data_IF_745045877960
#
_entry.id   IF_745045877960
#
_cell.length_a   1.000
_cell.length_b   1.000
_cell.length_c   1.000
_cell.angle_alpha   90.00
_cell.angle_beta   90.00
_cell.angle_gamma   90.00
#
_symmetry.space_group_name_H-M   'P 1'
#
loop_
_entity.id
_entity.type
_entity.pdbx_description
1 polymer ?
#
# COMPACT_ATOMS: atom_id res chain seq x y z
N UNK A 1 -49.09 -33.82 -66.27
CA UNK A 1 -49.55 -33.75 -67.53
C UNK A 1 -48.16 -33.35 -68.22
N UNK A 2 -47.18 -33.15 -68.88
CA UNK A 2 -47.21 -32.40 -70.39
C UNK A 2 -45.26 -32.08 -69.81
N UNK A 3 -44.01 -32.71 -69.76
CA UNK A 3 -43.20 -32.94 -71.79
C UNK A 3 -42.59 -31.54 -71.68
N UNK A 4 -41.39 -32.08 -71.53
CA UNK A 4 -39.83 -31.53 -71.76
C UNK A 4 -40.06 -30.57 -73.54
N UNK A 5 -39.26 -29.89 -73.60
CA UNK A 5 -38.00 -30.12 -74.19
C UNK A 5 -36.93 -29.10 -74.39
N UNK A 6 -35.85 -28.81 -74.91
CA UNK A 6 -34.63 -28.09 -74.65
C UNK A 6 -34.55 -26.78 -75.98
N UNK A 7 -34.01 -25.80 -75.99
CA UNK A 7 -33.11 -25.97 -77.34
C UNK A 7 -31.90 -24.33 -76.87
N UNK A 8 -30.40 -24.46 -77.35
CA UNK A 8 -29.58 -24.01 -76.88
C UNK A 8 -29.39 -22.81 -77.55
N UNK A 9 -28.56 -21.73 -77.19
CA UNK A 9 -27.14 -21.26 -77.89
C UNK A 9 -26.62 -20.05 -77.26
N UNK A 10 -25.36 -19.97 -77.09
CA UNK A 10 -24.56 -18.82 -77.05
C UNK A 10 -24.14 -18.26 -76.02
N UNK A 11 -23.00 -19.33 -75.47
CA UNK A 11 -22.01 -18.43 -74.06
C UNK A 11 -21.48 -16.85 -74.99
N UNK A 12 -21.28 -16.66 -74.57
CA UNK A 12 -20.91 -15.03 -75.07
C UNK A 12 -19.80 -14.66 -73.62
N UNK A 13 -18.99 -14.97 -73.72
CA UNK A 13 -17.73 -14.39 -72.55
C UNK A 13 -17.78 -13.09 -72.93
N UNK A 14 -18.44 -12.56 -72.16
CA UNK A 14 -17.74 -10.93 -72.17
C UNK A 14 -16.80 -10.91 -69.92
N UNK A 15 -15.67 -10.53 -71.07
CA UNK A 15 -14.75 -10.64 -69.77
C UNK A 15 -15.02 -9.21 -69.27
N UNK A 16 -15.82 -8.90 -67.88
CA UNK A 16 -16.09 -7.89 -67.00
C UNK A 16 -14.49 -7.83 -66.27
N UNK A 17 -13.68 -6.62 -66.72
CA UNK A 17 -12.58 -6.62 -65.71
C UNK A 17 -13.61 -5.66 -64.73
N UNK A 18 -13.51 -6.14 -63.78
CA UNK A 18 -13.82 -5.25 -62.14
C UNK A 18 -12.29 -4.83 -62.22
N UNK A 19 -12.43 -3.68 -62.49
CA UNK A 19 -11.79 -2.63 -61.88
C UNK A 19 -12.06 -2.89 -60.59
N UNK A 20 -11.39 -3.23 -59.49
CA UNK A 20 -11.68 -2.98 -58.11
C UNK A 20 -11.14 -1.42 -58.26
N UNK A 21 -11.98 -0.27 -57.76
CA UNK A 21 -11.75 0.89 -57.56
C UNK A 21 -11.88 1.02 -55.91
N UNK A 22 -10.70 0.65 -55.24
CA UNK A 22 -10.23 1.02 -53.76
C UNK A 22 -10.99 2.79 -53.99
N UNK A 23 -12.14 2.95 -53.15
CA UNK A 23 -12.16 4.05 -52.86
C UNK A 23 -11.39 4.56 -51.63
N UNK A 24 -10.29 5.05 -52.04
CA UNK A 24 -9.52 5.93 -50.74
C UNK A 24 -10.07 6.77 -50.50
N UNK A 25 -10.35 6.65 -48.82
CA UNK A 25 -11.17 7.50 -48.03
C UNK A 25 -10.26 8.40 -48.17
N UNK A 26 -10.50 9.61 -48.30
CA UNK A 26 -9.56 11.19 -47.90
C UNK A 26 -9.17 11.18 -46.56
N UNK A 27 -7.73 10.37 -46.09
CA UNK A 27 -7.31 10.54 -44.87
C UNK A 27 -7.56 12.07 -44.83
N UNK A 28 -8.13 12.43 -43.75
CA UNK A 28 -8.15 13.71 -43.07
C UNK A 28 -6.74 14.37 -42.16
N UNK A 29 -6.60 15.18 -42.87
CA UNK A 29 -5.20 16.14 -42.15
C UNK A 29 -5.74 15.57 -40.99
N UNK A 30 -3.76 15.87 -40.25
CA UNK A 30 -3.76 15.50 -39.12
C UNK A 30 -3.90 16.68 -38.04
N UNK A 31 -4.85 16.48 -37.12
CA UNK A 31 -5.46 17.78 -36.49
C UNK A 31 -4.18 18.65 -35.61
N UNK A 32 -4.06 19.92 -35.74
CA UNK A 32 -2.99 20.55 -34.72
C UNK A 32 -3.48 20.26 -33.37
N UNK A 33 -2.57 19.41 -32.44
CA UNK A 33 -2.64 19.52 -30.94
C UNK A 33 -1.66 19.90 -30.17
N UNK A 34 -1.24 21.01 -29.51
CA UNK A 34 -0.79 21.43 -28.01
C UNK A 34 -0.97 20.75 -26.71
N UNK A 35 0.22 20.15 -26.57
CA UNK A 35 0.11 19.32 -25.49
C UNK A 35 -0.29 20.21 -24.01
N UNK A 36 -0.71 19.46 -22.84
CA UNK A 36 -1.52 20.44 -21.52
C UNK A 36 -0.34 20.85 -20.83
N UNK A 37 -0.28 22.50 -20.03
CA UNK A 37 0.40 23.02 -19.89
C UNK A 37 0.64 22.50 -18.09
N UNK A 38 -0.49 22.15 -17.78
CA UNK A 38 -0.34 21.24 -16.19
C UNK A 38 -0.99 20.19 -16.29
N UNK A 39 -0.58 19.18 -15.43
CA UNK A 39 -0.46 17.99 -15.64
C UNK A 39 -0.64 17.80 -14.37
N UNK A 40 -2.00 17.08 -13.97
CA UNK A 40 -2.21 16.76 -12.48
C UNK A 40 -2.58 15.20 -12.19
N UNK A 41 -2.06 14.64 -10.83
CA UNK A 41 -1.85 13.26 -10.61
C UNK A 41 -2.84 13.01 -9.75
N UNK A 42 -4.17 12.19 -9.49
CA UNK A 42 -4.39 11.78 -7.87
C UNK A 42 -4.17 10.24 -7.74
N UNK A 43 -3.57 9.81 -7.13
CA UNK A 43 -3.34 8.52 -6.77
C UNK A 43 -3.85 8.15 -5.58
N UNK A 44 -4.29 7.05 -5.58
CA UNK A 44 -6.04 6.57 -4.55
C UNK A 44 -5.71 5.08 -4.24
N UNK A 45 -4.72 5.07 -2.90
CA UNK A 45 -5.04 3.72 -2.43
C UNK A 45 -5.98 3.38 -1.34
N UNK A 46 -6.56 2.28 -1.07
CA UNK A 46 -6.97 1.88 -0.57
C UNK A 46 -6.11 0.56 0.22
N UNK A 47 -6.00 0.59 1.73
CA UNK A 47 -5.26 0.05 2.59
C UNK A 47 -5.85 -1.08 3.41
N UNK A 48 -5.35 -2.10 3.51
CA UNK A 48 -5.99 -3.07 4.69
C UNK A 48 -4.88 -3.41 5.50
N UNK A 49 -5.08 -5.01 6.15
CA UNK A 49 -4.44 -5.72 6.92
C UNK A 49 -3.00 -4.87 7.93
N UNK A 50 -2.18 -4.69 7.62
CA UNK A 50 -1.28 -3.94 8.33
C UNK A 50 -0.73 -3.02 7.88
N UNK A 51 -1.18 -2.71 6.72
CA UNK A 51 -1.26 -1.17 6.05
C UNK A 51 -2.84 -0.18 6.73
N UNK A 52 -3.14 -0.70 6.95
CA UNK A 52 -4.63 -0.16 7.10
C UNK A 52 -4.32 0.48 8.75
N UNK A 53 -3.32 -0.06 9.29
CA UNK A 53 -3.36 0.58 10.82
C UNK A 53 -2.15 1.76 10.75
N UNK A 54 -1.26 1.15 9.45
CA UNK A 54 0.08 2.29 9.54
C UNK A 54 -0.63 3.64 9.00
N UNK A 55 -1.93 3.64 8.41
CA UNK A 55 -2.05 4.76 7.60
C UNK A 55 -2.36 6.19 9.17
N UNK A 56 -2.65 5.59 9.92
CA UNK A 56 -3.39 6.41 11.05
C UNK A 56 -1.77 6.91 11.75
N UNK A 57 -0.87 6.70 11.56
CA UNK A 57 0.35 6.75 11.97
C UNK A 57 1.18 8.22 12.07
N UNK A 58 0.62 8.96 12.57
CA UNK A 58 1.72 10.77 12.28
C UNK A 58 3.14 9.76 12.52
N UNK A 59 3.85 10.44 10.81
CA UNK A 59 5.12 10.41 11.55
C UNK A 59 5.74 11.32 11.98
N UNK A 60 6.18 11.07 13.54
CA UNK A 60 6.88 11.53 14.28
C UNK A 60 6.45 12.04 15.61
N UNK A 61 4.95 11.24 16.13
CA UNK A 61 4.83 11.58 17.52
C UNK A 61 4.61 10.08 18.23
N UNK A 62 4.56 10.19 19.44
CA UNK A 62 4.81 9.16 20.16
C UNK A 62 3.56 8.72 20.82
N UNK A 63 2.85 7.28 20.63
CA UNK A 63 1.41 7.05 20.14
C UNK A 63 0.56 7.31 21.23
N UNK A 64 -0.08 8.30 21.22
CA UNK A 64 -1.05 8.66 22.44
C UNK A 64 -1.58 7.30 23.11
N UNK A 65 -2.14 7.49 24.80
CA UNK A 65 -3.16 6.44 25.31
C UNK A 65 -4.26 5.93 23.83
N UNK A 66 -4.75 7.24 23.70
CA UNK A 66 -5.76 7.31 22.44
C UNK A 66 -5.67 6.80 21.09
N UNK A 67 -4.60 6.74 20.85
CA UNK A 67 -4.06 6.19 19.29
C UNK A 67 -4.11 5.01 19.66
N UNK A 68 -3.27 4.22 20.96
CA UNK A 68 -2.91 2.68 21.12
C UNK A 68 -4.50 2.16 20.70
N UNK A 69 -5.52 2.70 22.35
CA UNK A 69 -6.93 2.37 22.19
C UNK A 69 -7.65 2.28 21.11
N UNK A 70 -7.71 3.25 19.76
CA UNK A 70 -8.28 3.36 18.66
C UNK A 70 -7.60 2.35 17.66
N UNK A 71 -6.50 1.89 17.53
CA UNK A 71 -5.51 1.04 16.86
C UNK A 71 -6.64 -0.43 17.49
N UNK A 72 -6.41 -0.14 18.85
CA UNK A 72 -7.00 -1.85 19.49
C UNK A 72 -8.37 -2.05 18.83
N UNK A 73 -9.35 -0.92 19.16
CA UNK A 73 -10.39 -0.82 18.65
C UNK A 73 -10.76 -1.50 16.59
N UNK A 74 -9.39 -1.22 16.02
CA UNK A 74 -10.04 -1.17 15.02
C UNK A 74 -9.20 -2.55 14.52
N UNK A 75 -8.15 -3.26 15.38
CA UNK A 75 -7.80 -4.73 15.62
C UNK A 75 -8.70 -5.21 15.33
N UNK A 76 -9.69 -5.26 16.76
CA UNK A 76 -10.61 -6.11 17.19
C UNK A 76 -11.67 -5.97 16.22
N UNK A 77 -11.81 -4.91 15.61
CA UNK A 77 -13.14 -4.79 14.51
C UNK A 77 -13.16 -5.72 12.88
N UNK A 78 -11.79 -6.44 12.94
CA UNK A 78 -11.48 -7.20 12.11
C UNK A 78 -10.64 -6.59 10.77
N UNK A 79 -9.26 -5.61 11.14
CA UNK A 79 -8.61 -5.05 10.38
C UNK A 79 -8.68 -4.15 9.53
N UNK A 80 -8.18 -2.92 10.19
CA UNK A 80 -8.69 -1.56 9.49
C UNK A 80 -8.27 -1.38 8.34
N UNK A 81 -9.80 -0.50 7.46
CA UNK A 81 -9.46 -0.15 6.28
C UNK A 81 -9.41 1.71 6.01
N UNK A 82 -7.51 2.11 5.12
CA UNK A 82 -7.26 3.18 5.21
C UNK A 82 -7.32 3.94 4.14
N UNK A 83 -7.37 4.49 4.06
CA UNK A 83 -7.62 5.91 2.46
C UNK A 83 -6.39 6.16 2.51
N UNK A 84 -5.48 6.61 1.11
CA UNK A 84 -4.30 6.89 1.23
C UNK A 84 -4.73 7.40 -0.13
N UNK A 85 -3.91 8.95 -0.10
CA UNK A 85 -3.93 10.19 -1.24
C UNK A 85 -3.21 10.48 -1.58
N UNK A 86 -2.32 10.65 -2.84
CA UNK A 86 -1.31 11.48 -3.27
C UNK A 86 -1.29 12.32 -4.37
N UNK A 87 -0.89 13.33 -3.99
CA UNK A 87 -1.55 14.61 -5.67
C UNK A 87 -0.08 15.24 -5.82
N UNK A 88 0.10 15.02 -7.04
CA UNK A 88 1.52 15.62 -7.88
C UNK A 88 0.89 16.48 -8.98
N UNK A 89 1.29 17.95 -8.87
CA UNK A 89 0.78 18.88 -9.90
C UNK A 89 2.06 19.00 -10.64
N UNK A 90 2.44 19.25 -11.59
CA UNK A 90 3.10 19.16 -12.81
C UNK A 90 3.04 20.45 -13.54
N UNK A 91 3.78 21.38 -13.37
CA UNK A 91 3.61 22.57 -14.66
C UNK A 91 4.40 22.98 -15.74
N UNK A 92 4.40 23.15 -16.83
CA UNK A 92 5.34 24.12 -17.53
C UNK A 92 5.52 25.35 -17.40
N UNK A 93 4.33 25.98 -16.73
CA UNK A 93 4.33 27.55 -16.32
C UNK A 93 5.24 27.90 -15.19
N UNK A 94 5.96 28.76 -15.22
CA UNK A 94 6.78 29.39 -13.92
C UNK A 94 5.20 30.27 -12.96
N UNK A 95 5.78 29.91 -11.92
CA UNK A 95 5.06 30.48 -10.86
C UNK A 95 5.06 32.06 -11.06
N UNK A 96 3.55 32.71 -10.82
CA UNK A 96 3.82 34.17 -11.35
C UNK A 96 2.38 34.75 -10.55
N UNK A 97 2.47 35.99 -9.88
CA UNK A 97 3.28 36.66 -8.78
C UNK A 97 3.74 35.76 -7.91
N UNK A 98 5.24 35.61 -7.11
CA UNK A 98 5.72 34.82 -6.27
C UNK A 98 5.84 33.39 -6.37
N UNK A 99 6.33 33.27 -5.43
CA UNK A 99 6.89 31.93 -4.64
C UNK A 99 5.64 30.54 -5.42
N UNK A 100 5.71 29.61 -5.91
CA UNK A 100 4.87 28.69 -6.44
C UNK A 100 3.74 28.79 -4.83
N UNK A 101 2.65 28.87 -5.36
CA UNK A 101 1.39 28.09 -4.73
C UNK A 101 0.43 27.19 -5.25
N UNK A 102 -0.15 26.27 -5.07
CA UNK A 102 -1.44 25.54 -5.14
C UNK A 102 -1.74 24.73 -4.36
N UNK A 103 -3.50 24.64 -4.36
CA UNK A 103 -4.21 24.51 -3.49
C UNK A 103 -5.16 23.52 -4.38
N UNK A 104 -5.78 22.18 -3.76
CA UNK A 104 -6.63 21.25 -3.97
C UNK A 104 -7.86 21.45 -3.43
N UNK A 105 -8.95 21.76 -3.75
CA UNK A 105 -10.21 21.58 -3.18
C UNK A 105 -10.29 20.46 -3.23
N UNK A 106 -11.09 19.57 -2.53
CA UNK A 106 -11.76 18.23 -2.61
C UNK A 106 -13.30 18.10 -2.27
N UNK A 107 -14.01 17.17 -2.81
CA UNK A 107 -15.56 16.92 -2.59
C UNK A 107 -15.84 16.71 -0.93
N UNK A 108 -16.70 17.65 -0.32
CA UNK A 108 -16.95 17.21 1.12
C UNK A 108 -17.15 15.79 1.14
N UNK A 109 -17.18 14.66 0.49
CA UNK A 109 -17.67 13.18 0.63
C UNK A 109 -16.11 12.83 1.25
N UNK A 110 -14.80 13.74 0.78
CA UNK A 110 -13.30 13.45 0.80
C UNK A 110 -13.39 13.22 2.95
N UNK A 111 -14.30 13.76 3.21
CA UNK A 111 -13.92 14.21 4.70
C UNK A 111 -13.05 15.00 5.62
N UNK A 112 -12.30 15.84 4.42
CA UNK A 112 -10.90 16.71 4.99
C UNK A 112 -11.81 18.33 4.37
N UNK A 113 -12.02 19.03 5.48
CA UNK A 113 -12.38 20.03 5.75
C UNK A 113 -10.99 20.84 4.88
N UNK A 114 -11.67 22.31 4.21
CA UNK A 114 -10.79 23.10 3.36
C UNK A 114 -10.46 23.01 2.17
N UNK A 115 -8.77 23.34 2.25
CA UNK A 115 -8.24 22.84 0.90
C UNK A 115 -6.97 21.76 1.29
N UNK A 116 -6.45 21.15 0.57
CA UNK A 116 -5.42 20.76 0.50
C UNK A 116 -4.15 21.65 -0.18
N UNK A 117 -3.10 21.68 0.68
CA UNK A 117 -2.26 22.57 -0.29
C UNK A 117 -0.94 21.81 -0.75
N UNK A 118 -0.38 22.46 -1.87
CA UNK A 118 0.68 21.84 -3.09
C UNK A 118 1.78 22.30 -2.78
N UNK A 119 2.83 21.67 -1.80
CA UNK A 119 3.75 22.19 -1.34
C UNK A 119 4.81 22.07 -2.68
N UNK A 120 5.66 23.13 -3.00
CA UNK A 120 6.61 22.53 -3.87
C UNK A 120 7.92 22.32 -2.94
N UNK A 121 8.83 21.03 -2.91
CA UNK A 121 9.35 20.49 -2.24
C UNK A 121 10.77 21.81 -2.75
N UNK A 122 11.47 21.87 -1.16
CA UNK A 122 12.22 23.09 -1.23
C UNK A 122 13.94 21.87 -1.71
N UNK A 123 14.61 22.50 -2.76
CA UNK A 123 15.47 22.11 -3.11
C UNK A 123 16.75 21.62 -1.35
N UNK A 124 16.35 20.54 -0.73
CA UNK A 124 17.70 20.28 0.09
C UNK A 124 19.15 20.68 -0.78
N UNK A 125 19.74 21.41 -0.74
CA UNK A 125 21.15 21.22 -1.33
C UNK A 125 21.65 19.54 -0.69
N UNK A 126 22.30 19.43 -2.13
CA UNK A 126 22.78 17.39 -1.57
C UNK A 126 23.79 18.14 0.12
N UNK A 127 22.41 17.12 0.66
CA UNK A 127 23.46 16.97 1.61
C UNK A 127 25.32 16.76 2.07
N UNK A 128 25.81 17.69 2.56
CA UNK A 128 27.19 17.01 2.53
C UNK A 128 27.15 15.45 2.79
N UNK A 129 27.72 14.85 2.07
CA UNK A 129 27.57 13.20 1.87
C UNK A 129 27.66 13.10 3.23
N UNK A 130 26.94 12.44 4.01
CA UNK A 130 27.20 12.46 5.80
C UNK A 130 28.15 11.17 5.28
N UNK A 131 29.32 10.58 6.18
CA UNK A 131 30.29 10.01 5.71
C UNK A 131 29.65 8.43 5.15
N UNK A 132 29.57 8.58 3.81
CA UNK A 132 28.70 7.50 3.57
C UNK A 132 29.48 6.39 4.79
N UNK A 133 28.73 5.50 5.73
CA UNK A 133 28.77 4.52 6.27
C UNK A 133 28.62 3.45 4.63
N UNK A 134 30.25 2.94 4.60
CA UNK A 134 29.77 1.88 3.14
C UNK A 134 28.56 1.45 3.28
N UNK A 135 28.11 1.31 1.78
CA UNK A 135 27.11 0.63 1.48
C UNK A 135 27.00 -0.20 1.68
N UNK A 136 26.55 -0.86 3.07
CA UNK A 136 27.19 -2.64 3.39
C UNK A 136 26.45 -3.66 2.54
N UNK A 137 27.68 -3.87 1.99
CA UNK A 137 27.27 -4.57 0.88
C UNK A 137 26.44 -5.81 1.35
N UNK A 138 25.46 -6.17 1.13
CA UNK A 138 24.49 -7.70 1.67
C UNK A 138 25.51 -8.57 1.09
N UNK A 139 25.52 -8.90 2.56
CA UNK A 139 25.92 -10.43 2.21
C UNK A 139 24.85 -11.69 1.97
N UNK A 140 25.69 -12.85 1.85
CA UNK A 140 24.85 -13.70 1.31
C UNK A 140 24.36 -13.75 0.02
N UNK A 141 22.74 -14.24 -0.07
CA UNK A 141 22.35 -14.90 -1.64
C UNK A 141 21.11 -14.35 -1.74
N UNK A 142 20.54 -13.69 -2.82
CA UNK A 142 19.15 -13.77 -2.71
C UNK A 142 18.32 -14.71 -3.60
N UNK A 143 17.66 -15.30 -3.36
CA UNK A 143 16.94 -16.90 -3.86
C UNK A 143 16.03 -16.15 -3.96
N UNK A 144 15.37 -16.34 -5.26
CA UNK A 144 13.98 -15.75 -6.02
C UNK A 144 13.16 -16.92 -6.90
N UNK A 145 12.17 -17.17 -6.30
CA UNK A 145 11.03 -17.76 -6.89
C UNK A 145 10.00 -16.93 -7.24
N UNK A 146 8.73 -17.70 -7.89
CA UNK A 146 8.18 -17.49 -8.46
C UNK A 146 6.97 -18.13 -9.36
N UNK A 147 5.69 -17.58 -9.20
CA UNK A 147 4.42 -18.52 -9.66
C UNK A 147 3.30 -19.43 -8.17
N UNK A 148 2.61 -18.99 -8.62
CA UNK A 148 1.54 -19.95 -7.72
C UNK A 148 1.17 -21.03 -8.02
N UNK A 149 1.67 -22.27 -7.18
CA UNK A 149 2.03 -23.57 -6.97
C UNK A 149 2.42 -24.65 -5.38
N UNK A 150 2.09 -25.47 -5.53
CA UNK A 150 2.06 -26.01 -4.24
C UNK A 150 3.75 -26.57 -4.14
N UNK A 151 4.35 -26.40 -5.47
CA UNK A 151 5.91 -26.95 -5.53
C UNK A 151 6.12 -25.73 -6.79
N UNK A 152 7.90 -25.39 -6.34
CA UNK A 152 8.13 -24.17 -7.17
C UNK A 152 8.79 -24.95 -8.25
N UNK A 153 8.33 -24.42 -10.01
CA UNK A 153 8.67 -24.97 -10.79
C UNK A 153 10.42 -24.82 -11.11
N UNK A 154 10.31 -25.76 -11.94
CA UNK A 154 12.06 -26.33 -12.61
C UNK A 154 12.45 -25.21 -13.45
N UNK A 155 14.06 -24.95 -12.81
CA UNK A 155 14.24 -24.20 -12.47
C UNK A 155 14.39 -22.65 -11.48
N UNK A 156 13.97 -23.02 -10.36
CA UNK A 156 13.90 -22.52 -9.22
C UNK A 156 14.19 -22.54 -8.21
N UNK A 157 15.24 -22.20 -6.99
CA UNK A 157 15.30 -20.47 -7.29
C UNK A 157 16.41 -20.17 -8.28
N UNK A 158 16.09 -19.03 -8.99
CA UNK A 158 17.72 -18.22 -8.81
C UNK A 158 18.13 -17.59 -8.41
N UNK A 159 19.04 -17.66 -8.15
CA UNK A 159 19.92 -17.19 -6.67
C UNK A 159 21.01 -16.44 -7.47
N UNK A 160 20.87 -15.59 -7.06
CA UNK A 160 21.94 -14.09 -7.43
C UNK A 160 22.83 -13.94 -6.05
N UNK A 161 24.23 -14.33 -6.32
CA UNK A 161 25.22 -13.99 -5.31
C UNK A 161 25.66 -12.41 -5.24
N UNK A 162 25.84 -12.02 -4.05
CA UNK A 162 25.83 -10.44 -4.10
C UNK A 162 27.53 -10.71 -3.85
N UNK A 163 28.29 -11.53 -3.68
CA UNK A 163 29.96 -11.30 -3.69
C UNK A 163 30.06 -11.44 -5.04
N UNK A 164 29.52 -12.36 -5.94
CA UNK A 164 29.79 -12.27 -7.26
C UNK A 164 29.46 -11.21 -8.27
N UNK A 165 28.34 -10.68 -7.72
CA UNK A 165 27.71 -9.18 -7.99
C UNK A 165 28.54 -8.21 -7.90
N UNK A 166 29.25 -8.34 -7.00
CA UNK A 166 30.08 -7.15 -6.41
C UNK A 166 31.46 -7.07 -6.98
N UNK A 167 31.35 -8.65 -7.63
CA UNK A 167 32.99 -8.38 -8.93
C UNK A 167 32.66 -8.20 -9.84
N UNK A 168 31.19 -7.58 -10.16
CA UNK A 168 30.72 -7.23 -11.51
C UNK A 168 30.08 -8.06 -12.27
N UNK A 169 29.57 -9.70 -11.86
CA UNK A 169 28.95 -10.60 -12.50
C UNK A 169 27.46 -10.41 -12.22
N UNK A 170 26.91 -9.60 -13.18
CA UNK A 170 25.18 -9.81 -12.95
C UNK A 170 24.61 -10.77 -13.88
N UNK A 171 23.76 -11.18 -12.80
CA UNK A 171 23.08 -12.62 -13.83
C UNK A 171 22.54 -12.30 -15.17
N UNK A 172 22.04 -12.89 -16.24
CA UNK A 172 21.75 -12.50 -17.38
C UNK A 172 20.15 -12.92 -17.56
N UNK A 173 18.98 -12.35 -17.80
CA UNK A 173 17.87 -13.14 -17.86
C UNK A 173 16.83 -13.16 -16.97
N UNK A 174 17.07 -12.57 -15.42
CA UNK A 174 16.34 -11.69 -13.92
C UNK A 174 14.81 -11.82 -14.69
N UNK A 175 14.86 -10.67 -15.72
CA UNK A 175 12.94 -10.61 -16.23
C UNK A 175 13.47 -10.75 -17.62
N UNK A 176 12.60 -10.99 -17.54
CA UNK A 176 11.18 -11.34 -19.17
C UNK A 176 10.15 -10.51 -19.57
N UNK A 177 10.03 -9.57 -18.45
CA UNK A 177 9.04 -8.67 -18.49
C UNK A 177 9.24 -6.94 -18.06
N UNK A 178 9.05 -6.24 -18.88
CA UNK A 178 9.56 -4.67 -18.53
C UNK A 178 7.87 -4.10 -18.03
N UNK A 179 7.89 -3.06 -17.17
CA UNK A 179 6.40 -2.57 -16.93
C UNK A 179 6.72 -1.10 -17.35
N UNK A 180 5.49 -0.69 -18.23
CA UNK A 180 5.53 0.41 -18.94
C UNK A 180 4.31 1.53 -17.99
N UNK A 181 4.85 1.45 -16.30
CA UNK A 181 3.94 2.38 -15.64
C UNK A 181 5.17 3.96 -15.85
N UNK A 182 4.15 4.84 -16.40
CA UNK A 182 4.17 6.55 -16.47
C UNK A 182 4.32 7.04 -14.98
N UNK A 183 5.55 7.80 -14.75
CA UNK A 183 6.49 8.24 -13.60
C UNK A 183 4.71 9.45 -13.19
N UNK A 184 5.01 10.24 -12.37
CA UNK A 184 4.26 10.89 -11.92
C UNK A 184 4.75 12.61 -12.08
N UNK A 185 4.18 13.63 -12.11
CA UNK A 185 5.09 15.20 -12.20
C UNK A 185 6.28 15.08 -10.82
N UNK A 186 7.04 15.29 -11.12
CA UNK A 186 7.93 15.53 -9.99
C UNK A 186 8.65 16.85 -10.44
N UNK A 187 9.58 17.33 -9.78
CA UNK A 187 10.65 18.41 -9.54
C UNK A 187 11.63 18.65 -10.85
N UNK A 188 11.80 17.03 -11.02
CA UNK A 188 12.92 16.94 -12.20
C UNK A 188 12.18 16.99 -13.80
N UNK A 189 11.20 16.98 -13.68
CA UNK A 189 9.81 16.42 -14.73
C UNK A 189 9.67 17.54 -15.78
N UNK A 190 9.20 18.87 -14.27
CA UNK A 190 8.35 19.71 -14.81
C UNK A 190 9.00 21.14 -14.32
N UNK A 191 8.54 22.49 -15.02
CA UNK A 191 9.27 23.94 -14.33
C UNK A 191 8.87 24.09 -12.97
N UNK A 192 7.52 23.64 -12.80
CA UNK A 192 7.05 24.51 -11.43
C UNK A 192 6.14 23.02 -10.84
N UNK A 193 6.09 22.54 -9.41
CA UNK A 193 5.81 21.47 -9.33
C UNK A 193 5.15 21.87 -7.84
N UNK A 194 3.78 20.66 -7.22
CA UNK A 194 3.86 21.21 -6.05
C UNK A 194 3.34 19.26 -5.66
N UNK A 195 3.50 19.15 -4.51
CA UNK A 195 2.92 17.87 -3.84
C UNK A 195 2.10 17.66 -2.72
N UNK A 196 1.24 16.47 -2.52
CA UNK A 196 0.53 16.37 -1.25
C UNK A 196 0.53 14.83 -0.98
N UNK A 197 0.93 14.50 0.13
CA UNK A 197 1.04 15.09 1.81
C UNK A 197 2.40 15.42 1.85
N UNK A 198 2.69 16.72 2.72
CA UNK A 198 3.73 17.51 2.58
C UNK A 198 3.43 18.15 4.10
N UNK A 199 4.29 18.92 4.23
CA UNK A 199 5.30 19.39 5.75
C UNK A 199 3.96 20.09 5.90
N UNK A 200 2.90 21.21 5.60
CA UNK A 200 2.15 22.07 5.90
C UNK A 200 1.18 21.33 6.72
N UNK A 201 0.90 22.04 7.96
CA UNK A 201 -0.42 21.53 9.00
C UNK A 201 -1.46 22.58 8.90
N UNK A 202 -2.88 22.07 9.04
CA UNK A 202 -2.93 20.95 9.68
C UNK A 202 -3.40 20.17 8.09
N UNK A 203 -4.15 20.67 7.19
CA UNK A 203 -4.39 19.17 6.42
C UNK A 203 -2.99 18.69 4.78
N UNK A 204 -1.73 18.75 5.74
CA UNK A 204 -0.85 18.23 4.96
C UNK A 204 -0.88 16.71 4.63
N UNK A 205 -1.55 15.98 5.87
CA UNK A 205 -1.44 14.65 6.26
C UNK A 205 -1.98 14.00 4.73
N UNK A 206 -1.47 13.02 4.27
CA UNK A 206 -2.21 11.74 3.28
C UNK A 206 -3.19 10.88 3.81
N UNK A 207 -2.66 10.47 5.17
CA UNK A 207 -4.11 9.14 5.49
C UNK A 207 -5.31 9.69 5.90
N UNK A 208 -6.69 8.82 5.28
CA UNK A 208 -8.07 9.47 4.71
C UNK A 208 -8.36 8.09 5.77
N UNK A 209 -10.03 8.60 6.20
CA UNK A 209 -10.50 7.53 6.86
C UNK A 209 -11.16 6.17 5.82
N UNK A 210 -11.21 5.38 6.21
CA UNK A 210 -11.69 4.44 5.26
C UNK A 210 -13.39 4.98 4.73
N UNK A 211 -13.83 5.49 5.37
CA UNK A 211 -15.02 6.45 5.02
C UNK A 211 -15.33 7.56 4.01
N UNK A 212 -14.00 7.90 3.69
CA UNK A 212 -13.55 8.83 2.78
C UNK A 212 -14.06 8.34 1.32
N UNK A 213 -14.66 9.43 0.90
CA UNK A 213 -15.14 8.91 -1.03
C UNK A 213 -14.12 10.10 -1.60
N UNK A 214 -13.84 9.70 -2.42
CA UNK A 214 -13.61 10.67 -4.17
C UNK A 214 -14.61 11.15 -5.09
N UNK A 215 -15.66 10.11 -4.99
CA UNK A 215 -16.12 11.50 -5.58
C UNK A 215 -16.79 12.64 -5.63
N UNK A 216 -16.98 13.11 -6.65
CA UNK A 216 -17.72 14.25 -6.86
C UNK A 216 -16.67 15.33 -7.66
N UNK A 217 -17.07 16.64 -7.31
CA UNK A 217 -16.37 18.20 -8.09
C UNK A 217 -14.68 17.80 -7.48
N UNK A 218 -14.13 18.24 -7.62
CA UNK A 218 -12.42 18.69 -7.29
C UNK A 218 -12.02 20.20 -7.96
N UNK A 219 -11.64 20.75 -7.79
CA UNK A 219 -11.51 22.22 -7.84
C UNK A 219 -9.55 22.17 -7.64
N UNK A 220 -9.12 22.89 -8.62
CA UNK A 220 -7.32 23.03 -8.04
C UNK A 220 -7.14 24.29 -8.83
N UNK A 221 -6.55 24.96 -8.04
CA UNK A 221 -5.80 26.44 -8.43
C UNK A 221 -4.32 27.01 -7.79
N UNK A 222 -3.78 27.34 -8.38
CA UNK A 222 -2.72 27.84 -7.92
C UNK A 222 -2.12 29.07 -8.97
N UNK A 223 -0.70 29.82 -8.66
CA UNK A 223 -0.27 30.71 -9.46
C UNK A 223 1.06 30.06 -10.38
N UNK A 224 0.59 28.67 -10.59
CA UNK A 224 1.53 28.53 -11.89
C UNK A 224 0.54 27.43 -12.74
N UNK A 225 -0.78 27.28 -12.50
CA UNK A 225 -1.52 26.35 -12.99
C UNK A 225 -2.97 27.23 -13.58
N UNK A 226 -3.43 26.78 -14.84
CA UNK A 226 -4.84 26.84 -15.04
C UNK A 226 -5.48 26.76 -14.20
N UNK A 227 -7.19 27.26 -13.46
CA UNK A 227 -7.61 26.74 -12.67
C UNK A 227 -8.18 25.49 -13.08
N UNK A 228 -8.67 24.14 -12.38
CA UNK A 228 -8.90 22.77 -12.94
C UNK A 228 -9.80 22.47 -12.29
N UNK A 229 -11.24 22.25 -13.05
CA UNK A 229 -12.29 21.89 -12.18
C UNK A 229 -12.37 20.24 -12.82
N UNK A 230 -12.99 19.47 -12.57
CA UNK A 230 -12.87 17.80 -12.83
C UNK A 230 -14.11 16.87 -11.99
N UNK A 231 -14.45 16.22 -12.17
CA UNK A 231 -15.24 15.39 -11.20
C UNK A 231 -14.76 14.47 -11.67
N UNK A 232 -14.68 13.41 -10.05
CA UNK A 232 -13.96 12.10 -10.40
C UNK A 232 -15.44 11.42 -10.34
N UNK A 233 -15.37 10.23 -10.93
CA UNK A 233 -16.65 9.27 -11.19
C UNK A 233 -16.35 7.79 -10.60
N UNK A 234 -15.47 7.72 -9.89
CA UNK A 234 -14.79 6.56 -9.13
C UNK A 234 -14.13 6.80 -7.71
N UNK A 235 -14.54 6.06 -7.37
CA UNK A 235 -14.41 5.82 -5.41
C UNK A 235 -13.13 5.17 -5.23
N UNK A 236 -12.44 4.93 -4.30
CA UNK A 236 -11.55 4.34 -3.65
C UNK A 236 -11.72 3.01 -3.92
N UNK A 237 -10.90 1.97 -4.25
CA UNK A 237 -11.56 0.17 -4.31
C UNK A 237 -11.72 -0.03 -2.93
N UNK A 238 -12.60 -1.21 -3.23
CA UNK A 238 -12.89 -2.11 -1.49
C UNK A 238 -11.32 -3.01 -1.19
N UNK A 239 -11.34 -3.12 -0.20
CA UNK A 239 -9.78 -3.73 0.55
C UNK A 239 -9.82 -5.18 0.09
N UNK A 240 -8.34 -4.97 -0.33
CA UNK A 240 -8.01 -6.65 -0.46
C UNK A 240 -8.08 -7.23 0.86
N UNK A 241 -8.78 -8.28 1.22
CA UNK A 241 -8.96 -9.07 2.24
C UNK A 241 -9.14 -10.28 1.65
N UNK A 242 -8.15 -11.55 2.57
CA UNK A 242 -7.38 -12.95 2.44
C UNK A 242 -8.60 -13.23 3.23
N UNK A 243 -9.56 -14.28 2.93
CA UNK A 243 -10.61 -15.39 3.36
C UNK A 243 -9.49 -16.39 4.07
N UNK A 244 -8.44 -17.09 3.55
CA UNK A 244 -7.29 -17.85 3.54
C UNK A 244 -5.93 -17.03 3.64
N UNK A 245 -5.26 -17.26 4.26
CA UNK A 245 -3.54 -17.21 4.13
C UNK A 245 -2.98 -18.28 5.81
N UNK A 246 -2.84 -19.41 5.49
CA UNK A 246 -2.23 -20.11 6.16
C UNK A 246 -1.67 -21.42 5.46
N UNK A 247 -0.98 -22.32 6.33
CA UNK A 247 -0.02 -23.40 6.19
C UNK A 247 -0.74 -24.54 5.46
N UNK A 248 -1.13 -25.43 4.85
CA UNK A 248 -1.37 -26.31 4.36
C UNK A 248 -0.78 -27.66 4.79
N UNK A 249 -1.23 -28.94 5.27
CA UNK A 249 -0.44 -29.66 5.50
C UNK A 249 1.05 -30.18 4.61
N UNK A 250 0.83 -29.93 3.28
CA UNK A 250 1.91 -30.02 2.54
C UNK A 250 3.08 -29.40 2.59
N UNK A 251 2.89 -27.80 3.60
CA UNK A 251 4.28 -26.92 4.39
C UNK A 251 4.15 -25.72 3.07
N UNK A 252 2.97 -25.83 1.90
CA UNK A 252 3.16 -24.64 1.24
C UNK A 252 1.57 -23.56 1.72
N UNK A 253 1.48 -22.23 1.36
CA UNK A 253 0.95 -21.05 2.18
C UNK A 253 -0.41 -21.39 1.11
N UNK A 254 -1.79 -21.38 1.28
CA UNK A 254 -2.93 -21.18 0.53
C UNK A 254 -3.59 -19.68 0.95
N UNK A 255 -3.48 -18.93 -0.44
CA UNK A 255 -4.03 -17.83 0.11
C UNK A 255 -5.05 -17.66 -0.89
N UNK A 256 -6.24 -17.34 -0.43
CA UNK A 256 -7.79 -17.20 -0.78
C UNK A 256 -7.99 -15.99 -0.52
N UNK A 257 -8.32 -14.93 -1.65
CA UNK A 257 -8.71 -13.70 -0.95
C UNK A 257 -10.30 -13.22 -2.04
N UNK A 258 -11.07 -12.47 -1.06
CA UNK A 258 -12.67 -11.85 -2.07
C UNK A 258 -12.12 -11.30 -3.27
N UNK A 259 -13.17 -11.41 -4.28
CA UNK A 259 -12.73 -10.84 -5.62
C UNK A 259 -12.76 -8.87 -4.89
N UNK A 260 -11.99 -8.14 -5.70
CA UNK A 260 -12.20 -6.87 -5.54
C UNK A 260 -12.70 -6.86 -7.08
N UNK A 261 -14.34 -5.71 -7.13
CA UNK A 261 -14.30 -5.15 -7.80
C UNK A 261 -13.80 -4.12 -8.98
N UNK A 262 -13.85 -3.96 -9.72
CA UNK A 262 -12.91 -3.22 -11.03
C UNK A 262 -11.85 -3.04 -11.09
N UNK A 263 -10.76 -4.81 -10.43
CA UNK A 263 -9.36 -4.94 -10.25
C UNK A 263 -9.11 -5.19 -11.89
N UNK A 264 -8.26 -4.81 -12.51
CA UNK A 264 -7.23 -4.76 -13.71
C UNK A 264 -6.29 -5.88 -13.46
N UNK A 265 -6.42 -6.72 -12.63
CA UNK A 265 -5.32 -7.50 -12.07
C UNK A 265 -4.85 -7.44 -10.44
N UNK A 266 -4.22 -8.29 -10.47
CA UNK A 266 -3.25 -8.90 -9.14
C UNK A 266 -1.76 -8.74 -8.88
N UNK A 267 -1.04 -8.55 -8.31
CA UNK A 267 0.38 -9.24 -8.19
C UNK A 267 0.38 -9.12 -6.02
N UNK A 268 0.96 -10.45 -6.17
CA UNK A 268 1.37 -10.57 -4.73
C UNK A 268 2.86 -10.60 -4.63
N UNK A 269 3.72 -10.25 -3.37
CA UNK A 269 4.96 -10.57 -3.40
C UNK A 269 5.01 -10.92 -1.94
N UNK A 270 6.36 -11.68 -1.24
CA UNK A 270 6.85 -11.29 -0.15
C UNK A 270 8.59 -11.62 0.06
N UNK A 271 8.68 -10.94 0.99
CA UNK A 271 10.29 -11.39 1.11
C UNK A 271 10.80 -11.97 2.46
N UNK A 272 11.12 -12.64 2.86
CA UNK A 272 12.35 -13.71 4.28
C UNK A 272 13.55 -13.46 4.03
N UNK A 273 14.29 -14.00 5.34
CA UNK A 273 15.49 -14.35 5.29
C UNK A 273 16.13 -15.47 6.02
N UNK A 274 17.03 -16.16 6.17
CA UNK A 274 17.57 -16.87 6.58
C UNK A 274 18.74 -16.85 6.79
N UNK A 275 19.51 -16.93 8.25
CA UNK A 275 20.73 -16.13 7.98
C UNK A 275 21.34 -15.18 7.31
N UNK A 276 22.07 -15.20 6.23
CA UNK A 276 22.55 -13.76 5.70
C UNK A 276 21.93 -14.31 4.45
N UNK A 277 20.93 -15.41 3.90
CA UNK A 277 20.05 -15.26 2.48
C UNK A 277 19.06 -14.43 2.66
N UNK A 278 18.84 -14.32 1.20
CA UNK A 278 17.27 -13.17 1.58
C UNK A 278 16.43 -13.81 0.18
N UNK A 279 14.93 -14.35 0.45
CA UNK A 279 13.88 -14.92 -0.06
C UNK A 279 13.31 -14.32 -0.63
N UNK A 280 13.31 -13.89 -2.14
CA UNK A 280 12.23 -13.23 -2.88
C UNK A 280 10.99 -14.56 -2.98
N UNK A 281 9.51 -14.38 -3.30
CA UNK A 281 9.00 -14.79 -4.09
C UNK A 281 7.84 -14.02 -4.43
N UNK A 282 6.97 -14.09 -5.44
CA UNK A 282 5.73 -13.57 -5.78
C UNK A 282 4.64 -14.30 -6.74
N UNK A 283 3.62 -13.90 -7.01
CA UNK A 283 2.53 -14.47 -7.61
C UNK A 283 2.80 -15.03 -9.17
N UNK A 284 3.51 -13.96 -9.90
CA UNK A 284 3.89 -13.76 -11.16
C UNK A 284 4.16 -15.15 -12.08
N UNK A 285 3.76 -16.01 -12.76
CA UNK A 285 3.95 -17.06 -13.29
C UNK A 285 5.49 -16.67 -14.77
N UNK A 286 5.89 -15.82 -14.98
CA UNK A 286 7.23 -15.43 -16.06
C UNK A 286 7.93 -15.04 -14.37
N UNK A 287 9.33 -15.17 -14.86
CA UNK A 287 10.11 -14.23 -14.65
C UNK A 287 10.17 -12.99 -14.68
N UNK A 288 9.31 -12.15 -13.51
CA UNK A 288 8.70 -10.99 -13.94
C UNK A 288 9.50 -10.25 -12.70
N UNK A 289 10.67 -9.85 -12.43
CA UNK A 289 11.30 -9.00 -11.56
C UNK A 289 11.15 -7.58 -11.42
N UNK A 290 10.67 -6.74 -10.75
CA UNK A 290 9.91 -5.15 -10.77
C UNK A 290 8.81 -5.14 -11.27
N UNK A 291 8.12 -5.81 -11.37
CA UNK A 291 6.82 -5.52 -11.52
C UNK A 291 5.57 -5.15 -10.78
N UNK A 292 5.62 -5.24 -9.49
CA UNK A 292 5.33 -4.47 -7.94
C UNK A 292 5.46 -3.24 -8.01
N UNK A 293 4.86 -2.21 -9.34
CA UNK A 293 4.77 -1.12 -8.95
C UNK A 293 3.68 -0.54 -8.39
N UNK A 294 4.22 0.55 -7.94
CA UNK A 294 2.92 1.10 -6.77
C UNK A 294 1.61 0.89 -7.49
N UNK A 295 1.79 1.93 -8.77
CA UNK A 295 0.07 1.85 -9.78
C UNK A 295 0.55 1.52 -11.46
N UNK A 296 0.01 0.57 -11.79
CA UNK A 296 -0.32 -0.01 -13.53
C UNK A 296 -1.20 0.67 -13.76
N UNK A 297 -0.76 1.76 -15.38
CA UNK A 297 -2.21 1.72 -16.19
C UNK A 297 -3.33 0.63 -16.77
N UNK A 298 -4.29 0.63 -16.27
CA UNK A 298 -5.28 0.04 -16.71
C UNK A 298 -5.21 -1.33 -18.39
N UNK A 299 -4.62 -0.51 -19.23
CA UNK A 299 -3.99 -0.68 -20.69
C UNK A 299 -2.41 -1.85 -20.25
N UNK A 300 -1.71 -1.61 -19.30
CA UNK A 300 -0.47 -2.20 -19.35
C UNK A 300 -1.13 -3.60 -18.81
N UNK A 301 -1.75 -2.93 -17.28
CA UNK A 301 -2.15 -4.27 -16.74
C UNK A 301 -2.74 -5.59 -17.27
N UNK A 302 -3.80 -5.30 -18.42
CA UNK A 302 -4.50 -5.84 -19.40
C UNK A 302 -2.94 -6.88 -20.16
N UNK A 303 -2.33 -5.82 -20.35
CA UNK A 303 -0.97 -6.89 -21.12
C UNK A 303 -0.18 -7.78 -20.14
N UNK A 304 -0.04 -7.27 -19.00
CA UNK A 304 0.91 -8.08 -18.01
C UNK A 304 0.43 -9.11 -17.47
N UNK A 305 -1.30 -9.35 -17.60
CA UNK A 305 -1.71 -10.35 -17.38
C UNK A 305 -2.00 -11.84 -18.72
N UNK A 306 -1.88 -10.79 -20.01
CA UNK A 306 -1.59 -11.94 -21.11
C UNK A 306 -0.20 -12.23 -20.56
N UNK A 307 0.66 -11.46 -20.32
CA UNK A 307 1.87 -12.44 -20.13
C UNK A 307 2.31 -12.73 -19.02
N UNK A 308 0.88 -12.87 -17.99
CA UNK A 308 1.16 -13.77 -16.79
C UNK A 308 1.93 -13.46 -15.72
N UNK A 309 2.46 -11.97 -15.94
CA UNK A 309 3.53 -11.46 -14.96
C UNK A 309 2.49 -10.75 -13.72
N UNK A 310 0.81 -10.74 -13.97
CA UNK A 310 0.08 -10.42 -13.22
C UNK A 310 -0.98 -11.72 -13.10
N UNK A 311 -1.48 -11.74 -12.01
CA UNK A 311 -2.82 -12.49 -12.09
C UNK A 311 -3.93 -11.60 -12.74
N UNK A 312 -5.04 -13.20 -13.27
CA UNK A 312 -5.95 -12.28 -13.81
C UNK A 312 -7.24 -11.72 -12.69
N UNK A 313 -7.82 -10.60 -13.07
CA UNK A 313 -8.95 -10.08 -12.40
C UNK A 313 -10.05 -11.19 -11.76
N UNK A 314 -10.05 -12.32 -12.66
CA UNK A 314 -10.90 -13.35 -12.18
C UNK A 314 -10.18 -13.81 -11.02
N UNK A 315 -8.63 -13.94 -10.70
CA UNK A 315 -7.80 -14.95 -9.85
C UNK A 315 -8.50 -14.33 -8.59
N UNK A 316 -8.43 -15.53 -7.39
CA UNK A 316 -9.03 -15.16 -6.05
C UNK A 316 -8.29 -15.93 -5.07
N UNK A 317 -7.69 -17.30 -5.73
CA UNK A 317 -6.33 -18.26 -4.89
C UNK A 317 -5.32 -18.09 -5.53
N UNK A 318 -4.11 -18.23 -4.57
CA UNK A 318 -2.51 -18.62 -4.92
C UNK A 318 -2.34 -19.12 -4.15
N UNK A 319 -1.52 -20.81 -4.15
CA UNK A 319 -0.60 -21.05 -3.18
C UNK A 319 0.81 -21.09 -3.48
N UNK A 320 1.42 -20.39 -1.99
CA UNK A 320 3.14 -20.30 -2.37
C UNK A 320 3.45 -21.86 -1.67
N UNK A 321 4.58 -21.79 -2.83
CA UNK A 321 5.80 -23.11 -2.67
C UNK A 321 6.28 -23.73 -1.81
N UNK A 322 5.99 -24.67 -1.37
CA UNK A 322 6.76 -25.18 0.25
C UNK A 322 8.54 -24.87 0.14
N UNK A 323 9.03 -25.37 -0.88
CA UNK A 323 10.55 -24.49 -0.94
C UNK A 323 10.74 -22.96 -0.96
N UNK A 324 9.30 -22.13 -1.12
CA UNK A 324 9.74 -20.76 -0.27
C UNK A 324 9.61 -20.88 1.01
N UNK A 325 8.83 -21.46 1.80
CA UNK A 325 8.69 -21.39 3.13
C UNK A 325 9.61 -22.49 4.06
N UNK A 326 10.49 -23.27 2.72
CA UNK A 326 11.41 -23.94 3.70
C UNK A 326 12.81 -22.82 3.19
N UNK A 327 13.18 -22.59 2.45
CA UNK A 327 14.14 -20.79 1.95
C UNK A 327 13.96 -20.18 3.11
N UNK A 328 12.77 -19.78 3.53
CA UNK A 328 12.56 -18.64 4.82
C UNK A 328 13.00 -19.60 5.91
N UNK A 329 12.88 -20.80 6.28
CA UNK A 329 12.76 -21.93 7.11
C UNK A 329 11.72 -21.72 8.49
N UNK A 330 10.63 -22.01 7.58
CA UNK A 330 9.20 -22.27 8.25
C UNK A 330 9.02 -23.11 8.37
N UNK A 331 10.04 -24.44 8.54
CA UNK A 331 9.83 -25.93 8.64
C UNK A 331 11.20 -26.49 9.65
N UNK A 332 11.72 -25.93 9.85
CA UNK A 332 12.51 -25.96 11.59
C UNK A 332 11.70 -26.59 12.52
N UNK A 333 11.77 -27.68 13.51
CA UNK A 333 11.03 -27.65 14.41
C UNK A 333 11.36 -26.09 15.61
N UNK A 334 10.81 -25.69 16.51
CA UNK A 334 11.29 -24.94 17.08
C UNK A 334 11.85 -25.34 18.24
N UNK A 335 13.33 -25.06 17.25
CA UNK A 335 14.69 -24.91 18.15
C UNK A 335 14.73 -23.63 19.51
N UNK A 336 15.50 -24.34 20.60
CA UNK A 336 14.90 -22.72 21.63
C UNK A 336 15.31 -21.62 20.72
N UNK A 337 14.20 -20.65 21.20
CA UNK A 337 14.47 -19.03 21.19
C UNK A 337 16.29 -18.44 21.00
N UNK A 338 16.98 -18.85 20.22
CA UNK A 338 18.17 -18.17 19.60
C UNK A 338 17.32 -16.56 20.35
N UNK A 339 18.02 -15.60 20.81
CA UNK A 339 17.34 -14.06 21.24
C UNK A 339 17.69 -13.63 20.46
N UNK A 340 16.74 -12.60 19.40
CA UNK A 340 16.81 -12.24 18.56
C UNK A 340 16.53 -12.24 17.13
N UNK A 341 16.64 -13.42 16.49
CA UNK A 341 15.86 -13.96 15.34
C UNK A 341 14.18 -14.47 15.55
N UNK A 342 13.88 -13.30 14.31
CA UNK A 342 12.62 -13.41 14.08
C UNK A 342 12.26 -15.17 13.27
N UNK A 343 11.28 -15.32 14.23
CA UNK A 343 11.10 -16.83 13.65
C UNK A 343 10.34 -17.07 12.00
N UNK A 344 10.14 -17.83 11.39
CA UNK A 344 10.57 -17.43 10.55
C UNK A 344 9.28 -17.69 9.58
N UNK A 345 8.92 -15.66 8.95
CA UNK A 345 7.62 -15.73 8.44
C UNK A 345 7.64 -14.93 7.42
N UNK A 346 7.58 -14.79 6.59
CA UNK A 346 7.91 -13.52 4.75
C UNK A 346 6.21 -12.50 5.24
N UNK A 347 6.83 -11.28 5.03
CA UNK A 347 5.64 -10.08 4.81
C UNK A 347 5.25 -10.50 3.54
N UNK A 348 4.03 -10.47 3.43
CA UNK A 348 3.35 -10.76 2.08
C UNK A 348 2.63 -9.33 2.10
N UNK A 349 3.24 -8.67 0.53
CA UNK A 349 2.33 -7.52 0.17
C UNK A 349 1.51 -7.99 -1.22
N UNK A 350 0.43 -7.39 -1.11
CA UNK A 350 -0.53 -7.93 -2.28
C UNK A 350 -0.99 -6.72 -2.97
N UNK A 351 -1.23 -6.46 -4.11
CA UNK A 351 -2.25 -5.33 -4.60
C UNK A 351 -3.06 -6.04 -5.47
N UNK A 352 -4.35 -5.58 -5.28
CA UNK A 352 -5.37 -5.43 -6.47
C UNK A 352 -5.12 -3.96 -7.51
N UNK A 353 -4.44 -3.63 -8.57
CA UNK A 353 -4.87 -2.74 -9.40
C UNK A 353 -5.86 -2.43 -9.83
N UNK A 354 -6.24 -0.94 -10.06
CA UNK A 354 -7.60 -0.97 -10.08
C UNK A 354 -7.39 -0.07 -11.43
N UNK A 355 -9.40 0.60 -12.11
CA UNK A 355 -9.27 1.53 -13.37
C UNK A 355 -8.28 2.86 -13.09
N UNK A 356 -8.36 4.19 -14.25
CA UNK A 356 -7.87 4.99 -14.36
C UNK A 356 -8.63 5.99 -14.98
N UNK A 357 -9.00 7.21 -14.47
CA UNK A 357 -9.43 8.14 -15.23
C UNK A 357 -8.70 9.37 -15.94
N UNK A 358 -8.74 9.40 -16.64
CA UNK A 358 -8.39 10.67 -17.49
C UNK A 358 -8.77 11.41 -17.86
N UNK A 359 -8.75 12.95 -17.52
CA UNK A 359 -9.54 14.43 -18.43
C UNK A 359 -8.60 15.19 -18.71
N UNK A 360 -9.09 15.74 -19.84
CA UNK A 360 -8.64 16.63 -20.66
C UNK A 360 -9.25 17.57 -21.20
N UNK A 361 -8.84 19.09 -20.70
CA UNK A 361 -9.12 19.62 -20.91
C UNK A 361 -9.13 20.81 -22.25
N UNK A 362 -9.61 21.52 -22.94
CA UNK A 362 -10.78 21.10 -23.53
C UNK A 362 -10.95 20.22 -23.85
N UNK A 363 -12.15 19.60 -23.85
CA UNK A 363 -12.29 18.04 -25.30
C UNK A 363 -11.82 17.90 -26.35
N UNK A 364 -11.43 16.82 -26.81
CA UNK A 364 -11.17 16.91 -28.23
C UNK A 364 -12.27 17.48 -28.92
N UNK A 365 -11.69 18.18 -30.26
CA UNK A 365 -12.85 19.15 -31.10
C UNK A 365 -13.08 17.69 -32.11
N UNK A 366 -14.72 17.91 -32.40
CA UNK A 366 -14.49 16.81 -33.26
C UNK A 366 -14.39 17.26 -34.81
N UNK A 367 -14.14 18.40 -35.44
CA UNK A 367 -13.53 19.19 -36.08
C UNK A 367 -12.21 18.75 -36.45
N UNK A 368 -11.28 18.15 -37.00
CA UNK A 368 -10.01 18.01 -37.11
C UNK A 368 -9.55 19.21 -37.65
N UNK A 369 -10.33 19.94 -37.72
CA UNK A 369 -9.57 21.45 -38.47
C UNK A 369 -9.31 22.28 -37.22
N UNK A 370 -10.30 21.71 -36.23
CA UNK A 370 -10.24 22.93 -35.08
C UNK A 370 -8.83 22.27 -34.42
N UNK A 371 -7.88 23.34 -34.40
CA UNK A 371 -6.46 23.50 -33.08
C UNK A 371 -7.20 22.96 -31.72
N UNK A 372 -6.69 21.42 -31.18
CA UNK A 372 -7.06 20.92 -29.96
C UNK A 372 -5.97 21.35 -29.40
N UNK A 373 -6.16 22.68 -28.76
CA UNK A 373 -5.58 22.98 -27.66
C UNK A 373 -5.07 22.79 -26.23
N UNK A 374 -4.51 22.04 -25.80
CA UNK A 374 -4.72 21.91 -24.45
C UNK A 374 -4.32 22.45 -22.87
N UNK A 375 -5.15 22.83 -22.16
CA UNK A 375 -4.92 23.52 -20.90
C UNK A 375 -4.27 22.52 -20.08
N UNK A 376 -4.95 21.65 -19.79
CA UNK A 376 -4.79 20.84 -18.32
C UNK A 376 -5.03 19.25 -18.53
N UNK A 377 -4.50 18.33 -17.86
CA UNK A 377 -4.63 17.05 -18.07
C UNK A 377 -4.84 16.60 -16.69
N UNK A 378 -5.66 15.33 -16.24
CA UNK A 378 -5.89 15.04 -14.70
C UNK A 378 -5.81 13.70 -14.99
N UNK A 379 -5.22 13.23 -14.18
CA UNK A 379 -5.30 10.94 -13.88
C UNK A 379 -5.52 10.82 -12.54
N UNK A 380 -6.65 10.39 -12.55
CA UNK A 380 -7.13 9.42 -11.04
C UNK A 380 -6.67 8.29 -11.45
N UNK A 381 -5.79 7.66 -10.51
CA UNK A 381 -5.19 6.07 -10.90
C UNK A 381 -5.62 5.08 -8.85
N UNK A 382 -6.58 4.11 -9.24
CA UNK A 382 -6.95 3.45 -8.26
C UNK A 382 -5.83 2.14 -8.17
N UNK A 383 -5.74 2.08 -6.26
CA UNK A 383 -5.54 0.63 -6.19
C UNK A 383 -5.60 0.17 -4.43
N UNK A 384 -5.65 -1.06 -4.63
CA UNK A 384 -5.85 -1.30 -2.89
C UNK A 384 -4.83 -2.16 -2.60
N UNK A 385 -4.42 -2.23 -1.80
CA UNK A 385 -2.99 -2.95 -1.17
C UNK A 385 -3.14 -3.70 -0.09
N UNK A 386 -2.71 -4.26 0.31
CA UNK A 386 -3.18 -5.20 1.47
C UNK A 386 -1.43 -5.62 1.95
N UNK A 387 -0.69 -5.73 3.21
CA UNK A 387 0.54 -6.47 4.18
C UNK A 387 -0.14 -7.39 5.11
N UNK A 388 0.03 -8.34 5.16
CA UNK A 388 0.16 -9.49 6.04
C UNK A 388 0.96 -10.51 6.52
N UNK A 389 1.13 -10.56 7.36
CA UNK A 389 2.45 -11.69 7.90
C UNK A 389 1.88 -13.35 7.13
N UNK A 390 2.63 -13.58 6.56
CA UNK A 390 2.83 -14.82 5.42
C UNK A 390 2.20 -16.25 6.22
N UNK A 391 1.24 -16.82 5.73
CA UNK A 391 0.99 -17.72 6.50
C UNK A 391 0.09 -17.63 7.75
N UNK A 392 -0.07 -16.65 8.21
CA UNK A 392 -0.28 -16.02 9.51
C UNK A 392 -1.49 -15.39 8.99
N UNK A 393 -2.67 -16.28 9.11
CA UNK A 393 -4.20 -15.34 9.14
C UNK A 393 -4.42 -14.24 10.78
N UNK A 394 -4.37 -13.15 10.25
CA UNK A 394 -5.21 -12.41 11.67
C UNK A 394 -5.99 -13.24 12.44
N UNK A 395 -7.49 -13.40 11.40
CA UNK A 395 -8.57 -14.15 12.12
C UNK A 395 -8.37 -14.95 12.72
N UNK A 396 -6.95 -15.96 12.47
CA UNK A 396 -6.85 -17.19 13.11
C UNK A 396 -5.93 -16.74 14.54
N UNK A 397 -5.37 -15.53 14.28
CA UNK A 397 -4.69 -15.51 15.60
C UNK A 397 -5.62 -14.67 16.60
N UNK A 398 -6.18 -13.95 15.56
CA UNK A 398 -7.66 -13.33 16.88
C UNK A 398 -8.34 -14.54 17.40
N UNK A 399 -8.70 -15.79 16.86
CA UNK A 399 -9.56 -16.83 17.55
C UNK A 399 -8.41 -17.67 18.19
N UNK A 400 -7.23 -17.94 18.13
CA UNK A 400 -6.19 -18.82 18.94
C UNK A 400 -5.73 -17.65 20.13
N UNK A 401 -5.62 -16.75 20.10
CA UNK A 401 -5.60 -15.54 20.99
C UNK A 401 -6.59 -15.31 22.17
N UNK A 402 -8.01 -15.97 21.94
CA UNK A 402 -9.04 -16.24 22.66
C UNK A 402 -8.88 -17.38 23.55
N UNK A 403 -8.25 -18.64 23.35
CA UNK A 403 -8.02 -20.07 23.43
C UNK A 403 -7.00 -20.74 23.79
N UNK A 404 -6.04 -19.79 23.69
CA UNK A 404 -4.45 -20.54 24.79
C UNK A 404 -5.20 -20.99 26.40
N UNK A 405 -5.88 -21.95 26.43
CA UNK A 405 -6.01 -22.74 27.45
C UNK A 405 -5.38 -22.54 28.66
N UNK A 406 -5.22 -21.50 29.04
CA UNK A 406 -4.10 -21.34 30.28
C UNK A 406 -4.24 -22.10 31.26
N UNK A 407 -3.64 -22.95 31.89
CA UNK A 407 -3.54 -23.70 33.02
C UNK A 407 -4.80 -23.04 34.26
N UNK A 408 -5.02 -23.49 35.16
CA UNK A 408 -5.80 -22.41 36.13
C UNK A 408 -4.70 -21.83 36.88
N UNK A 409 -3.46 -22.79 37.34
CA UNK A 409 -2.40 -22.16 37.76
C UNK A 409 -1.35 -20.77 36.83
N UNK A 410 -1.91 -21.00 35.87
CA UNK A 410 -0.73 -19.78 35.34
C UNK A 410 -1.61 -18.62 35.16
N UNK A 411 -3.03 -18.94 35.58
CA UNK A 411 -4.04 -17.19 35.54
C UNK A 411 -4.05 -16.99 36.72
N UNK A 412 -4.05 -17.56 37.76
CA UNK A 412 -3.44 -17.44 39.26
C UNK A 412 -2.54 -16.94 39.43
N UNK A 413 -1.44 -16.87 39.08
CA UNK A 413 -0.01 -16.73 38.57
C UNK A 413 0.04 -15.15 38.16
N UNK A 414 -0.63 -14.87 36.96
CA UNK A 414 -0.82 -13.41 36.23
C UNK A 414 -1.46 -12.28 37.29
N UNK A 415 -2.67 -13.12 37.91
CA UNK A 415 -3.79 -12.36 38.64
C UNK A 415 -2.59 -11.67 39.55
N UNK A 416 -1.87 -12.54 40.70
CA UNK A 416 -1.29 -12.02 41.80
C UNK A 416 0.00 -11.06 41.39
N UNK A 417 0.57 -11.43 40.04
CA UNK A 417 2.01 -10.38 39.30
C UNK A 417 0.97 -8.77 39.33
N UNK A 418 -0.54 -8.99 38.63
CA UNK A 418 -1.01 -7.63 38.30
C UNK A 418 -1.36 -6.76 39.78
N UNK A 419 -1.80 -7.77 40.71
CA UNK A 419 -2.25 -7.32 41.97
C UNK A 419 -0.91 -6.57 42.82
N UNK A 420 0.24 -7.08 42.82
CA UNK A 420 1.45 -6.62 43.03
C UNK A 420 1.87 -5.36 42.28
N UNK A 421 1.75 -5.64 41.07
CA UNK A 421 2.30 -4.15 40.47
C UNK A 421 0.92 -3.13 40.97
N UNK A 422 0.18 -3.36 41.23
CA UNK A 422 -0.92 -2.06 41.62
C UNK A 422 -0.86 -1.73 42.77
N UNK A 423 -0.28 -3.19 43.95
CA UNK A 423 0.12 -2.53 45.38
C UNK A 423 1.77 -2.16 45.57
N UNK A 424 2.35 -1.56 44.40
CA UNK A 424 3.52 -1.32 44.58
C UNK A 424 3.73 0.39 43.84
N UNK A 425 2.39 1.03 43.25
CA UNK A 425 2.26 2.10 42.26
C UNK A 425 1.62 3.25 44.01
N UNK A 426 1.81 2.78 45.18
CA UNK A 426 0.73 3.72 46.27
C UNK A 426 1.86 4.08 46.92
N UNK A 427 3.25 3.14 47.08
CA UNK A 427 4.25 3.77 48.36
C UNK A 427 5.39 5.01 47.61
N UNK A 428 5.17 5.62 46.36
CA UNK A 428 6.47 6.38 45.85
C UNK A 428 5.71 7.58 45.18
N UNK A 429 4.86 8.06 45.93
CA UNK A 429 4.39 9.42 45.53
C UNK A 429 4.19 10.63 46.55
N UNK A 430 5.26 10.38 47.14
CA UNK A 430 5.32 11.69 48.20
C UNK A 430 6.50 12.02 48.61
N UNK A 431 7.14 13.34 47.82
CA UNK A 431 8.78 13.15 47.99
C UNK A 431 9.43 14.27 47.16
N UNK A 432 9.19 15.35 46.22
CA UNK A 432 9.83 16.54 46.19
C UNK A 432 9.32 17.50 44.80
N UNK A 433 8.37 18.05 45.55
CA UNK A 433 7.91 19.14 44.75
C UNK A 433 7.97 20.67 46.09
N UNK A 434 8.99 20.86 45.81
CA UNK A 434 9.27 23.00 46.51
C UNK A 434 10.53 23.54 47.11
N UNK A 435 11.59 23.76 46.10
CA UNK A 435 12.11 24.59 46.28
C UNK A 435 11.82 26.49 45.63
N UNK A 436 12.13 26.95 47.10
CA UNK A 436 11.51 27.42 47.30
C UNK A 436 12.72 28.97 48.44
N UNK A 437 13.80 29.26 48.10
CA UNK A 437 14.61 29.58 49.02
C UNK A 437 14.39 31.17 49.90
N UNK A 438 14.52 30.56 51.07
CA UNK A 438 14.63 32.16 52.08
C UNK A 438 13.64 32.21 53.43
N UNK A 439 14.05 32.13 54.72
CA UNK A 439 13.60 33.11 55.55
C UNK A 439 12.62 33.04 56.57
N UNK A 440 13.13 32.69 58.09
CA UNK A 440 12.60 33.09 59.19
C UNK A 440 11.77 31.79 59.53
N UNK A 441 12.81 31.38 60.51
CA UNK A 441 12.18 31.72 62.57
C UNK A 441 11.85 30.61 63.20
N UNK A 442 12.66 30.03 64.02
CA UNK A 442 11.81 30.22 65.58
C UNK A 442 10.29 29.19 65.85
N UNK A 443 11.03 27.79 66.29
CA UNK A 443 10.69 27.16 67.73
C UNK A 443 9.36 27.13 68.33
N UNK A 444 9.42 25.38 68.70
CA UNK A 444 8.49 25.55 69.68
C UNK A 444 7.44 24.28 69.66
N UNK A 445 8.97 23.50 70.31
CA UNK A 445 7.88 22.55 71.35
C UNK A 445 6.50 21.69 71.43
N UNK A 446 6.78 20.12 71.59
CA UNK A 446 5.79 19.63 72.09
C UNK A 446 4.55 19.12 71.78
N UNK A 447 4.40 17.52 71.59
CA UNK A 447 3.28 17.04 72.49
C UNK A 447 2.30 16.05 71.66
N UNK A 448 2.79 14.70 71.52
CA UNK A 448 1.54 14.09 71.92
C UNK A 448 -0.25 13.61 72.14
N UNK A 449 -0.93 13.59 71.35
CA UNK A 449 -2.03 12.21 71.85
C UNK A 449 -2.93 12.54 71.03
N UNK A 450 -3.24 11.31 71.07
CA UNK A 450 -4.73 11.04 70.52
C UNK A 450 -4.72 9.63 69.10
N UNK A 451 -4.90 8.96 69.75
CA UNK A 451 -4.94 7.33 69.39
C UNK A 451 -6.89 7.23 68.79
N UNK A 452 -6.92 7.04 67.38
CA UNK A 452 -8.30 6.51 66.99
C UNK A 452 -8.29 6.14 65.89
N UNK A 453 -9.20 4.72 66.77
CA UNK A 453 -9.49 3.38 65.95
C UNK A 453 -10.05 3.42 64.29
N UNK A 454 -9.76 3.44 63.06
CA UNK A 454 -10.57 2.73 62.28
C UNK A 454 -10.45 1.41 61.93
N UNK A 455 -11.30 1.04 61.56
CA UNK A 455 -11.92 -0.30 61.08
C UNK A 455 -10.99 -1.29 59.95
N UNK A 456 -10.19 -2.60 59.96
CA UNK A 456 -9.48 -3.36 58.79
C UNK A 456 -11.25 -3.63 58.54
N UNK A 457 -11.66 -3.50 57.13
CA UNK A 457 -12.38 -4.68 56.27
C UNK A 457 -11.11 -5.39 55.47
N UNK A 458 -11.88 -6.42 55.12
CA UNK A 458 -10.65 -7.76 54.91
C UNK A 458 -10.76 -7.62 53.11
N UNK A 459 -9.97 -8.33 52.67
CA UNK A 459 -9.57 -8.20 51.26
C UNK A 459 -10.16 -9.60 51.25
N UNK A 460 -11.23 -9.48 50.16
CA UNK A 460 -12.32 -10.49 49.57
C UNK A 460 -10.96 -11.16 48.36
N UNK A 461 -11.14 -12.73 49.10
CA UNK A 461 -9.86 -13.58 48.13
C UNK A 461 -10.60 -14.38 47.54
N UNK A 462 -10.51 -14.17 46.43
CA UNK A 462 -11.44 -14.82 44.96
C UNK A 462 -11.08 -16.58 45.05
N UNK A 463 -11.87 -17.17 45.28
CA UNK A 463 -11.99 -18.42 46.12
C UNK A 463 -11.30 -19.48 44.68
N UNK A 464 -11.06 -18.88 43.74
CA UNK A 464 -10.20 -19.99 42.71
C UNK A 464 -8.78 -19.69 42.62
N UNK A 465 -7.70 -19.25 43.60
CA UNK A 465 -6.15 -18.86 43.93
C UNK A 465 -6.22 -18.95 45.10
N UNK A 466 -6.06 -20.43 45.22
CA UNK A 466 -5.33 -20.46 47.15
C UNK A 466 -3.91 -20.13 47.35
N UNK A 467 -3.99 -19.04 48.88
CA UNK A 467 -2.37 -18.82 48.96
C UNK A 467 -1.61 -19.65 49.57
N UNK A 468 -0.45 -20.10 48.69
CA UNK A 468 0.86 -21.06 49.18
C UNK A 468 1.57 -20.60 50.56
#
# INVERSE_FOLDING_TARGET
>A
MRKSLMIACAATVVAVTAMGGALAQPKQPPQVVTPPKAFYWVSATTGSGMMGFSAGQESGGRPSMMDGMRAARQMMSGGGVSHQLELDLGSTLAATPGAPKAEHTPPPALQRRGVLPLETPRATPPGQPGTPGQPERPKGRLLIFWGCGEHARAGQPVIIDFARVAQGQWPTGLSSVTVNAPRPPGVTTHRTYGDWPNSIRPNGDGGLQGTSSLLGEHVLRGNYTPEMRFTATQDFMPPVTFTTNAKAPSGAINLVWNAVPTATGYAGWTFGAKGDDMIFWSTSETKAFGVYQEFIPPGEAARLVRERALLAPATTQCTVPVEVMTAMGAGAAPQAPEQGSPQGGGMLFFTAYGPEQNIIYPERPADVRTPWNQEWFVKIRHRSSTMEMLGQSMSAMMSEGGQQAMTPEERCRQQREAQAQQRGSIGSAIGSATGIPGGGMIGGALGRLGRGKQKDQPATTDPACPPQ
#
